data_IF_005332839226
#
_entry.id   IF_005332839226
#
_cell.length_a   1.000
_cell.length_b   1.000
_cell.length_c   1.000
_cell.angle_alpha   90.00
_cell.angle_beta   90.00
_cell.angle_gamma   90.00
#
_symmetry.space_group_name_H-M   'P 1'
#
loop_
_entity.id
_entity.type
_entity.pdbx_description
1 polymer ?
#
# COMPACT_ATOMS: atom_id res chain seq x y z
N UNK A 1 -28.42 -17.94 14.37
CA UNK A 1 -27.52 -18.00 13.22
C UNK A 1 -26.77 -19.60 14.05
N UNK A 2 -26.52 -19.45 15.04
CA UNK A 2 -26.58 -20.60 15.67
C UNK A 2 -26.78 -21.61 16.44
N UNK A 3 -27.22 -22.70 16.20
CA UNK A 3 -28.28 -23.77 16.70
C UNK A 3 -27.55 -25.21 17.47
N UNK A 4 -27.10 -25.37 18.54
CA UNK A 4 -26.65 -26.62 19.44
C UNK A 4 -28.05 -27.56 18.87
N UNK A 5 -27.18 -28.57 18.88
CA UNK A 5 -28.10 -30.09 18.36
C UNK A 5 -27.06 -31.43 19.24
N UNK A 6 -27.89 -32.65 19.47
CA UNK A 6 -27.29 -33.42 20.00
C UNK A 6 -25.64 -33.91 19.60
N UNK A 7 -25.79 -33.96 18.70
CA UNK A 7 -24.54 -34.12 17.78
C UNK A 7 -23.22 -33.16 17.63
N UNK A 8 -23.54 -31.96 17.97
CA UNK A 8 -22.97 -30.77 18.42
C UNK A 8 -23.58 -29.35 17.88
N UNK A 9 -23.19 -28.73 16.61
CA UNK A 9 -23.35 -27.10 16.16
C UNK A 9 -24.00 -26.61 15.36
N UNK A 10 -24.95 -26.56 14.63
CA UNK A 10 -25.47 -25.90 13.02
C UNK A 10 -25.25 -24.07 13.07
N UNK A 11 -24.20 -24.14 11.80
CA UNK A 11 -24.26 -22.66 11.14
C UNK A 11 -25.24 -22.20 10.07
N UNK A 12 -26.22 -21.57 10.45
CA UNK A 12 -27.41 -21.64 9.72
C UNK A 12 -26.47 -20.15 8.22
N UNK A 13 -25.21 -20.05 8.56
CA UNK A 13 -24.97 -18.70 7.89
C UNK A 13 -23.39 -19.52 7.26
N UNK A 14 -23.39 -19.08 5.99
CA UNK A 14 -22.39 -19.51 5.00
C UNK A 14 -20.91 -18.93 5.04
N UNK A 15 -20.61 -19.23 6.70
CA UNK A 15 -18.97 -18.24 6.78
C UNK A 15 -17.92 -18.36 6.13
N UNK A 16 -17.90 -20.15 5.41
CA UNK A 16 -16.65 -19.84 4.66
C UNK A 16 -17.23 -20.14 3.25
N UNK A 17 -18.15 -19.75 2.70
CA UNK A 17 -18.18 -20.03 1.65
C UNK A 17 -18.52 -18.20 1.27
N UNK A 18 -18.87 -17.14 1.96
CA UNK A 18 -19.01 -15.71 2.43
C UNK A 18 -17.02 -15.26 2.67
N UNK A 19 -16.49 -16.17 3.73
CA UNK A 19 -15.07 -15.74 3.48
C UNK A 19 -14.30 -15.99 2.05
N UNK A 20 -14.39 -16.92 1.82
CA UNK A 20 -14.36 -17.26 0.31
C UNK A 20 -14.47 -16.39 -1.17
N UNK A 21 -15.81 -16.16 -0.99
CA UNK A 21 -16.65 -14.83 -1.84
C UNK A 21 -15.27 -13.64 -1.31
N UNK A 22 -15.26 -13.13 -0.34
CA UNK A 22 -14.66 -11.55 0.36
C UNK A 22 -13.48 -12.11 0.08
N UNK A 23 -12.39 -12.87 0.49
CA UNK A 23 -10.93 -13.44 -0.18
C UNK A 23 -10.53 -13.38 -1.27
N UNK A 24 -11.57 -14.00 -2.43
CA UNK A 24 -10.97 -14.22 -3.80
C UNK A 24 -11.47 -12.76 -4.61
N UNK A 25 -12.15 -11.87 -3.96
CA UNK A 25 -12.15 -10.68 -4.66
C UNK A 25 -13.64 -11.34 -5.88
N UNK A 26 -14.17 -12.39 -5.37
CA UNK A 26 -15.43 -12.56 -6.54
C UNK A 26 -16.27 -11.26 -6.80
N UNK A 27 -16.68 -10.54 -6.45
CA UNK A 27 -17.38 -9.39 -6.99
C UNK A 27 -16.26 -8.64 -8.01
N UNK A 28 -15.28 -8.47 -8.17
CA UNK A 28 -14.15 -7.72 -9.06
C UNK A 28 -14.28 -8.27 -10.05
N UNK A 29 -14.59 -9.61 -10.38
CA UNK A 29 -14.77 -10.24 -11.44
C UNK A 29 -15.04 -9.77 -12.72
N UNK A 30 -14.96 -9.12 -13.59
CA UNK A 30 -15.36 -8.68 -15.52
C UNK A 30 -16.19 -7.69 -14.93
N UNK A 31 -15.62 -7.24 -13.86
CA UNK A 31 -16.63 -5.26 -13.36
C UNK A 31 -16.25 -4.55 -14.57
N UNK A 32 -16.77 -3.62 -14.76
CA UNK A 32 -16.99 -2.40 -16.09
C UNK A 32 -16.86 -1.18 -15.27
N UNK A 33 -17.76 -0.95 -14.01
CA UNK A 33 -17.95 0.06 -13.21
C UNK A 33 -16.60 0.49 -12.45
N UNK A 34 -15.75 0.99 -13.57
CA UNK A 34 -14.28 1.68 -12.90
C UNK A 34 -13.94 3.08 -12.65
N UNK A 35 -13.47 3.52 -11.93
CA UNK A 35 -13.30 4.95 -11.91
C UNK A 35 -12.34 5.62 -12.95
N UNK A 36 -12.19 6.71 -12.86
CA UNK A 36 -11.16 7.18 -13.87
C UNK A 36 -9.74 6.36 -14.23
N UNK A 37 -9.08 6.37 -13.33
CA UNK A 37 -7.89 5.34 -13.77
C UNK A 37 -8.16 3.89 -13.36
N UNK A 38 -9.46 3.14 -13.73
CA UNK A 38 -9.50 2.01 -13.70
C UNK A 38 -9.56 0.92 -12.90
N UNK A 39 -10.19 1.52 -11.76
CA UNK A 39 -9.86 0.96 -10.39
C UNK A 39 -11.32 0.65 -10.01
N UNK A 40 -11.71 -0.70 -9.08
CA UNK A 40 -12.77 -0.84 -8.65
C UNK A 40 -13.15 0.02 -7.21
N UNK A 41 -14.26 0.99 -7.18
CA UNK A 41 -14.13 1.74 -5.88
C UNK A 41 -14.65 1.27 -4.98
N UNK A 42 -14.94 2.02 -3.99
CA UNK A 42 -15.22 1.23 -2.76
C UNK A 42 -16.87 1.86 -2.75
N UNK A 43 -17.13 2.66 -3.20
CA UNK A 43 -18.71 2.64 -3.62
C UNK A 43 -19.36 1.99 -4.26
N UNK A 44 -18.72 0.70 -5.44
CA UNK A 44 -19.43 -0.14 -5.80
C UNK A 44 -19.42 -0.93 -5.51
N UNK A 45 -18.63 -1.41 -4.01
CA UNK A 45 -18.70 -2.67 -3.13
C UNK A 45 -19.61 -2.85 -2.70
N UNK A 46 -20.07 -4.08 -2.91
CA UNK A 46 -21.02 -4.68 -1.72
C UNK A 46 -21.03 -3.76 0.18
N UNK A 47 -19.51 -3.86 0.29
CA UNK A 47 -19.08 -3.65 1.73
C UNK A 47 -19.61 -2.38 2.08
N UNK A 48 -19.34 -1.39 1.48
CA UNK A 48 -19.39 0.10 1.09
C UNK A 48 -21.61 0.65 1.08
N UNK A 49 -21.95 -0.37 0.00
CA UNK A 49 -23.56 -0.36 0.28
C UNK A 49 -24.29 -0.27 1.36
N UNK A 50 -23.64 -1.57 2.22
CA UNK A 50 -24.49 -2.48 3.07
C UNK A 50 -23.78 -1.97 4.49
N UNK A 51 -22.55 -0.61 4.38
CA UNK A 51 -22.54 0.14 5.60
C UNK A 51 -21.01 -0.80 6.83
N UNK A 52 -20.51 -1.69 6.19
CA UNK A 52 -19.63 -2.51 6.82
C UNK A 52 -18.55 -2.45 6.57
N UNK A 53 -17.93 -1.56 5.60
CA UNK A 53 -16.55 -1.49 4.74
C UNK A 53 -15.31 -1.16 6.12
N UNK A 54 -16.10 -0.25 7.31
CA UNK A 54 -15.11 -0.13 8.24
C UNK A 54 -14.87 -1.17 9.08
N UNK A 55 -15.31 -2.68 8.73
CA UNK A 55 -15.44 -3.16 9.47
C UNK A 55 -14.56 -4.87 8.95
N UNK A 56 -13.07 -5.58 9.57
CA UNK A 56 -12.53 -6.81 9.36
C UNK A 56 -14.16 -7.71 9.82
N UNK A 57 -14.70 -8.29 8.89
CA UNK A 57 -16.24 -8.55 8.41
C UNK A 57 -15.65 -10.87 8.61
N UNK A 58 -14.92 -10.77 7.65
CA UNK A 58 -13.95 -11.90 8.05
C UNK A 58 -13.25 -12.46 8.84
N UNK A 59 -12.95 -12.03 9.38
CA UNK A 59 -11.85 -11.77 10.90
C UNK A 59 -13.04 -11.93 11.90
N UNK A 60 -13.99 -11.29 11.82
CA UNK A 60 -15.77 -11.29 12.72
C UNK A 60 -16.19 -12.52 12.93
N UNK A 61 -15.99 -13.18 11.73
CA UNK A 61 -16.87 -14.46 11.08
C UNK A 61 -16.09 -15.52 11.78
N UNK A 62 -14.47 -15.78 11.25
CA UNK A 62 -14.02 -16.59 11.90
C UNK A 62 -13.65 -16.95 12.94
N UNK A 63 -13.88 -15.46 14.02
CA UNK A 63 -13.70 -15.35 15.56
C UNK A 63 -14.91 -16.42 16.15
N UNK A 64 -15.99 -15.69 15.03
CA UNK A 64 -17.35 -16.52 15.61
C UNK A 64 -16.94 -18.33 15.57
N UNK A 65 -16.83 -18.66 14.60
CA UNK A 65 -16.51 -19.73 14.29
C UNK A 65 -15.38 -20.53 14.98
N UNK A 66 -14.22 -20.21 15.52
CA UNK A 66 -13.49 -20.45 16.07
C UNK A 66 -13.95 -20.48 17.75
N UNK A 67 -15.20 -20.02 18.06
CA UNK A 67 -15.52 -19.78 19.60
C UNK A 67 -16.93 -21.25 19.60
N UNK A 68 -17.42 -21.30 17.58
CA UNK A 68 -17.93 -22.80 18.18
C UNK A 68 -17.03 -23.91 18.10
N UNK A 69 -16.10 -24.18 17.32
CA UNK A 69 -14.90 -25.05 17.40
C UNK A 69 -14.29 -25.08 18.91
N UNK A 70 -14.23 -24.21 19.77
CA UNK A 70 -13.82 -24.22 20.77
C UNK A 70 -15.15 -24.95 21.76
N UNK A 71 -16.09 -24.31 21.51
CA UNK A 71 -17.50 -25.32 22.58
C UNK A 71 -17.60 -26.51 21.99
N UNK A 72 -17.25 -27.58 20.72
CA UNK A 72 -17.05 -28.65 20.38
C UNK A 72 -16.37 -29.34 20.91
N UNK A 73 -14.98 -28.28 20.41
CA UNK A 73 -13.40 -29.46 21.16
C UNK A 73 -12.65 -29.11 21.69
N UNK A 74 -13.06 -28.64 23.20
CA UNK A 74 -12.60 -28.00 24.12
C UNK A 74 -11.03 -27.63 24.18
N UNK A 75 -10.56 -28.84 23.88
CA UNK A 75 -8.98 -29.28 24.12
C UNK A 75 -7.79 -28.46 23.10
N UNK A 76 -8.88 -28.44 21.58
CA UNK A 76 -8.42 -28.11 20.46
C UNK A 76 -7.56 -26.76 20.70
N UNK A 77 -6.40 -26.27 20.63
CA UNK A 77 -5.63 -25.22 20.39
C UNK A 77 -5.82 -24.43 19.29
N UNK A 78 -6.56 -23.42 19.33
CA UNK A 78 -6.61 -22.52 18.08
C UNK A 78 -5.54 -21.37 18.24
N UNK A 79 -4.94 -21.17 17.01
CA UNK A 79 -3.68 -20.30 16.73
C UNK A 79 -4.02 -18.86 17.17
N UNK A 80 -3.16 -18.77 18.14
CA UNK A 80 -3.75 -16.89 18.61
C UNK A 80 -2.67 -16.09 18.25
N UNK A 81 -3.48 -14.68 17.29
CA UNK A 81 -2.26 -13.86 17.15
C UNK A 81 -1.89 -12.94 17.88
N UNK A 82 -1.07 -11.72 17.77
CA UNK A 82 -1.04 -10.56 18.05
C UNK A 82 -1.35 -9.46 17.47
N UNK A 83 -2.09 -7.87 17.97
CA UNK A 83 -2.14 -7.21 17.02
C UNK A 83 -0.85 -6.49 17.07
N UNK A 84 -0.67 -6.35 15.32
CA UNK A 84 0.97 -5.98 14.58
C UNK A 84 0.26 -4.60 13.29
N UNK A 85 1.30 -3.65 13.28
CA UNK A 85 1.15 -2.81 12.21
C UNK A 85 2.25 -2.84 11.10
N UNK A 86 1.68 -2.90 9.76
CA UNK A 86 2.88 -2.82 8.86
C UNK A 86 2.58 -1.39 7.96
N UNK A 87 3.89 -1.20 7.88
CA UNK A 87 3.81 0.91 7.16
C UNK A 87 4.16 0.42 6.09
N UNK A 88 3.63 0.88 4.79
CA UNK A 88 4.74 1.05 3.68
C UNK A 88 4.73 2.89 3.06
N UNK A 89 5.32 2.47 2.11
CA UNK A 89 5.72 4.27 1.47
C UNK A 89 6.12 3.97 -0.12
N UNK A 90 5.72 4.88 -0.48
CA UNK A 90 5.92 4.84 -2.17
C UNK A 90 6.83 5.80 -2.53
N UNK A 91 8.11 5.32 -3.15
CA UNK A 91 8.98 6.56 -4.18
C UNK A 91 8.69 7.18 -5.12
N UNK A 92 7.83 7.63 -5.04
CA UNK A 92 7.13 8.04 -6.50
C UNK A 92 8.08 9.33 -6.88
N UNK A 93 7.89 10.14 -6.09
CA UNK A 93 8.84 11.77 -5.67
C UNK A 93 9.66 11.94 -4.78
N UNK A 94 10.94 11.38 -5.11
CA UNK A 94 12.22 11.21 -4.18
C UNK A 94 12.73 12.13 -4.21
N UNK A 95 12.47 13.11 -5.09
CA UNK A 95 13.23 14.76 -5.12
C UNK A 95 11.64 15.57 -5.85
N UNK A 96 11.80 16.92 -5.36
CA UNK A 96 10.55 17.49 -6.08
C UNK A 96 11.08 18.04 -7.50
N UNK A 97 12.34 18.29 -7.35
CA UNK A 97 13.01 18.51 -9.20
C UNK A 97 14.57 18.01 -9.15
N UNK A 98 14.93 17.03 -8.33
CA UNK A 98 16.00 16.36 -8.96
C UNK A 98 16.08 15.45 -9.74
N UNK A 99 15.03 15.22 -10.65
CA UNK A 99 14.97 14.08 -11.66
C UNK A 99 13.89 15.14 -12.59
N UNK A 100 13.63 16.13 -12.64
CA UNK A 100 12.93 16.96 -14.09
C UNK A 100 13.73 16.80 -15.36
N UNK A 101 13.06 16.33 -16.38
CA UNK A 101 13.84 16.79 -17.95
C UNK A 101 14.14 18.25 -17.88
N UNK A 102 15.36 18.45 -18.80
CA UNK A 102 16.04 19.58 -18.71
C UNK A 102 14.75 20.81 -19.31
N UNK A 103 13.29 20.64 -20.53
CA UNK A 103 12.84 20.87 -20.49
C UNK A 103 11.58 21.81 -19.55
N UNK A 104 11.21 20.81 -18.90
CA UNK A 104 10.30 20.85 -17.59
C UNK A 104 11.34 21.97 -16.34
N UNK A 105 12.19 21.72 -16.45
CA UNK A 105 12.92 22.96 -15.46
C UNK A 105 13.28 24.30 -15.85
N UNK A 106 13.71 24.58 -17.24
CA UNK A 106 13.64 25.10 -18.00
C UNK A 106 12.27 26.57 -17.86
N UNK A 107 11.04 25.24 -18.27
CA UNK A 107 9.45 25.96 -18.12
C UNK A 107 9.16 26.12 -16.43
N UNK A 108 9.53 25.84 -15.87
CA UNK A 108 9.86 25.65 -14.84
C UNK A 108 10.31 26.98 -14.05
N UNK A 109 11.38 26.93 -14.32
CA UNK A 109 12.12 28.59 -14.07
C UNK A 109 11.30 29.71 -14.80
N UNK A 110 11.46 29.54 -16.33
CA UNK A 110 10.80 30.73 -16.70
C UNK A 110 9.09 30.97 -15.92
N UNK A 111 8.11 29.95 -15.44
CA UNK A 111 7.19 30.23 -14.77
C UNK A 111 7.59 31.08 -13.12
N UNK A 112 8.43 30.43 -12.44
CA UNK A 112 8.94 30.81 -10.95
C UNK A 112 9.77 32.33 -11.24
N UNK A 113 9.97 33.26 -12.20
CA UNK A 113 10.71 34.48 -12.69
C UNK A 113 9.37 34.88 -13.52
N UNK A 114 8.90 34.75 -14.34
CA UNK A 114 8.23 36.04 -15.39
C UNK A 114 6.53 35.98 -14.37
N UNK A 115 6.00 34.72 -13.91
CA UNK A 115 4.33 34.74 -13.46
C UNK A 115 4.38 34.74 -12.15
N UNK A 116 5.64 33.94 -11.74
CA UNK A 116 5.35 34.25 -9.71
C UNK A 116 6.06 35.08 -8.96
N UNK A 117 7.29 35.25 -9.87
CA UNK A 117 8.50 36.37 -8.93
C UNK A 117 8.72 35.80 -7.91
N UNK A 118 9.01 34.36 -7.76
CA UNK A 118 9.83 33.41 -6.47
C UNK A 118 11.28 33.21 -6.83
N UNK A 119 11.78 33.84 -6.98
CA UNK A 119 13.54 33.45 -6.97
C UNK A 119 14.27 32.37 -6.15
N UNK A 120 13.65 32.11 -5.12
CA UNK A 120 13.31 31.29 -4.31
C UNK A 120 13.17 30.64 -4.85
N UNK A 121 12.18 29.90 -4.92
CA UNK A 121 11.90 28.58 -5.81
C UNK A 121 12.57 28.20 -7.15
N UNK A 122 13.56 29.52 -7.93
CA UNK A 122 14.00 29.03 -9.07
C UNK A 122 15.23 28.50 -8.17
N UNK A 123 15.93 29.41 -7.41
CA UNK A 123 17.61 28.96 -7.21
C UNK A 123 16.77 27.30 -6.11
N UNK A 124 16.21 27.33 -5.52
CA UNK A 124 16.03 26.10 -5.02
C UNK A 124 15.85 24.67 -5.84
N UNK A 125 14.94 25.15 -7.22
CA UNK A 125 14.97 23.83 -8.26
C UNK A 125 15.88 24.14 -9.14
N UNK A 126 17.31 24.97 -9.28
CA UNK A 126 18.35 24.26 -9.56
C UNK A 126 19.47 23.98 -8.93
N UNK A 127 19.47 23.77 -7.52
CA UNK A 127 20.46 23.38 -6.36
C UNK A 127 19.60 21.77 -5.98
N UNK A 128 18.65 21.85 -5.99
CA UNK A 128 17.86 20.34 -6.03
C UNK A 128 18.33 19.72 -7.36
N UNK A 129 18.48 19.73 -8.26
CA UNK A 129 18.53 18.97 -9.63
C UNK A 129 20.29 18.92 -9.34
N UNK A 130 21.03 19.59 -9.38
CA UNK A 130 22.70 19.69 -8.92
C UNK A 130 22.96 18.66 -7.80
N UNK A 131 21.92 18.70 -6.74
CA UNK A 131 22.84 18.10 -5.19
C UNK A 131 22.25 16.76 -5.33
N UNK A 132 21.09 16.38 -6.53
CA UNK A 132 20.28 14.55 -6.04
C UNK A 132 21.11 14.19 -7.35
N UNK A 133 22.14 14.21 -7.76
CA UNK A 133 22.96 13.38 -8.57
C UNK A 133 23.73 11.91 -7.82
N UNK A 134 24.02 12.10 -6.94
CA UNK A 134 24.78 10.82 -6.23
C UNK A 134 23.92 10.49 -4.83
N UNK A 135 23.22 11.50 -4.09
CA UNK A 135 22.69 11.18 -3.03
C UNK A 135 21.65 12.52 -3.07
N UNK A 136 20.01 12.02 -2.77
CA UNK A 136 18.84 12.96 -2.67
C UNK A 136 19.34 14.23 -1.90
N UNK A 137 19.12 15.50 -2.22
CA UNK A 137 19.29 16.58 -1.55
C UNK A 137 18.35 16.61 -0.60
N UNK A 138 19.33 16.69 0.68
CA UNK A 138 18.68 16.82 1.98
C UNK A 138 17.91 17.81 2.61
N UNK A 139 17.98 18.81 1.66
CA UNK A 139 17.45 20.03 2.44
C UNK A 139 15.68 20.04 1.23
N UNK A 140 15.68 19.00 0.34
CA UNK A 140 14.30 18.66 -0.17
C UNK A 140 13.41 18.37 0.89
N UNK A 141 12.44 18.86 0.77
CA UNK A 141 11.46 19.19 2.02
C UNK A 141 10.34 17.33 1.51
N UNK A 142 10.32 16.74 0.13
CA UNK A 142 9.71 15.62 -0.28
C UNK A 142 10.68 14.29 0.40
N UNK A 143 12.27 14.57 0.48
CA UNK A 143 13.03 13.88 0.94
C UNK A 143 13.42 13.74 2.07
N UNK A 144 12.09 12.91 2.51
CA UNK A 144 11.64 12.59 4.09
C UNK A 144 12.09 10.91 4.40
N UNK A 145 12.55 10.56 3.58
CA UNK A 145 12.98 9.00 3.77
C UNK A 145 13.59 9.21 5.07
N UNK A 146 15.15 10.07 5.84
CA UNK A 146 15.62 9.48 6.51
C UNK A 146 14.68 9.23 7.79
N UNK A 147 13.99 10.10 7.74
CA UNK A 147 12.56 10.68 9.15
C UNK A 147 11.97 9.99 9.12
N UNK A 148 11.33 9.17 8.01
CA UNK A 148 10.49 8.08 8.13
C UNK A 148 10.83 6.99 8.70
N UNK A 149 12.15 6.94 8.17
CA UNK A 149 12.96 5.61 9.03
C UNK A 149 13.26 6.06 10.55
N UNK A 150 13.90 6.96 11.36
CA UNK A 150 14.20 6.78 12.07
C UNK A 150 12.70 7.31 13.04
N UNK A 151 11.97 7.35 12.93
CA UNK A 151 10.54 7.08 13.60
C UNK A 151 10.21 5.86 13.11
N UNK A 152 10.34 4.95 12.13
CA UNK A 152 9.41 3.96 12.41
C UNK A 152 10.32 3.11 13.39
N UNK A 153 12.18 3.04 13.40
CA UNK A 153 12.86 2.69 14.76
C UNK A 153 12.47 2.86 16.02
N UNK A 154 12.03 3.94 16.05
CA UNK A 154 11.74 4.47 17.31
C UNK A 154 10.32 3.80 17.81
N UNK A 155 9.11 3.64 16.71
CA UNK A 155 8.59 2.76 17.55
C UNK A 155 8.40 1.04 17.03
N UNK A 156 10.04 0.55 16.88
CA UNK A 156 9.82 -0.96 16.78
C UNK A 156 9.22 -1.65 15.52
N UNK A 157 9.53 -0.47 14.33
CA UNK A 157 8.67 -1.03 12.58
C UNK A 157 9.63 -1.05 11.70
N UNK A 158 9.07 -2.17 11.20
CA UNK A 158 9.93 -1.93 9.46
C UNK A 158 8.99 -1.40 8.67
N UNK A 159 9.12 -0.69 8.34
CA UNK A 159 8.83 0.17 7.14
C UNK A 159 9.46 -0.44 5.69
N UNK A 160 8.47 -0.61 4.44
CA UNK A 160 8.73 -1.22 3.58
C UNK A 160 8.83 0.19 2.16
N UNK A 161 9.63 0.40 1.32
CA UNK A 161 9.60 1.56 0.81
C UNK A 161 9.30 0.90 -0.90
N UNK A 162 8.64 1.67 -1.65
CA UNK A 162 8.53 0.42 -2.69
C UNK A 162 8.49 1.57 -3.84
N UNK A 163 9.24 0.55 -5.52
CA UNK A 163 9.78 1.81 -6.22
C UNK A 163 9.68 1.22 -7.50
N UNK A 164 9.51 2.65 -8.38
CA UNK A 164 8.89 2.26 -9.42
C UNK A 164 10.30 1.43 -10.41
N UNK A 165 9.82 0.87 -10.73
CA UNK A 165 10.78 0.01 -11.62
C UNK A 165 10.53 0.21 -13.04
N UNK A 166 9.52 0.73 -13.65
CA UNK A 166 9.30 0.77 -15.42
C UNK A 166 8.61 2.33 -15.40
N UNK A 167 8.23 2.82 -16.62
CA UNK A 167 7.34 4.03 -17.30
C UNK A 167 6.50 3.54 -18.34
N UNK A 168 5.53 2.95 -17.62
CA UNK A 168 4.38 2.73 -19.54
C UNK A 168 3.59 3.78 -19.24
N UNK A 169 2.91 4.70 -18.15
CA UNK A 169 2.93 6.28 -18.85
C UNK A 169 3.51 7.58 -18.01
N UNK A 170 4.33 7.78 -19.49
CA UNK A 170 5.45 9.15 -18.83
C UNK A 170 4.80 10.39 -17.79
N UNK A 171 3.56 10.49 -17.80
CA UNK A 171 3.28 11.62 -17.34
C UNK A 171 1.96 11.21 -15.68
N UNK A 172 2.23 9.69 -15.72
CA UNK A 172 1.74 9.58 -14.08
C UNK A 172 2.96 8.63 -13.29
N UNK A 173 3.79 7.83 -14.22
CA UNK A 173 5.32 7.12 -13.64
C UNK A 173 5.81 8.44 -12.84
N UNK A 174 7.15 7.83 -11.95
CA UNK A 174 7.98 8.36 -11.61
C UNK A 174 9.27 8.86 -13.04
N UNK A 175 9.79 10.19 -12.60
CA UNK A 175 10.45 10.64 -13.45
C UNK A 175 12.23 10.40 -13.41
N UNK A 176 12.44 9.45 -11.90
CA UNK A 176 13.92 9.31 -11.93
C UNK A 176 13.61 7.72 -12.72
N UNK A 177 14.91 6.90 -12.82
CA UNK A 177 15.37 5.79 -13.45
C UNK A 177 15.73 4.86 -11.99
N UNK A 178 15.16 3.88 -11.55
CA UNK A 178 16.08 2.98 -10.28
C UNK A 178 17.59 3.07 -10.63
N UNK A 179 18.25 2.70 -11.28
CA UNK A 179 19.71 2.60 -11.92
C UNK A 179 20.28 3.88 -11.38
N UNK A 180 19.75 5.07 -10.98
CA UNK A 180 20.14 6.64 -10.76
C UNK A 180 20.57 6.53 -9.27
N UNK A 181 22.28 6.85 -9.33
CA UNK A 181 23.27 6.71 -8.13
C UNK A 181 22.47 7.57 -6.71
N UNK A 182 21.52 7.99 -7.09
CA UNK A 182 21.03 8.85 -6.03
C UNK A 182 19.78 7.73 -5.35
N UNK A 183 19.15 7.19 -6.18
CA UNK A 183 17.98 6.10 -5.82
C UNK A 183 18.78 4.74 -5.33
N UNK A 184 19.85 4.29 -6.02
CA UNK A 184 20.95 3.50 -5.44
C UNK A 184 21.44 3.64 -3.88
N UNK A 185 21.59 4.59 -3.96
CA UNK A 185 22.14 5.36 -2.71
C UNK A 185 20.93 4.85 -1.53
N UNK A 186 19.62 5.90 -1.85
CA UNK A 186 18.08 5.40 -1.00
C UNK A 186 18.24 3.73 -0.58
N UNK A 187 18.49 3.33 -1.60
CA UNK A 187 17.75 1.56 -1.46
C UNK A 187 19.13 1.38 -0.61
N UNK A 188 20.21 1.00 -0.63
CA UNK A 188 21.47 1.15 0.16
C UNK A 188 21.26 1.52 1.84
N UNK A 189 20.54 2.84 1.36
CA UNK A 189 20.36 3.30 3.02
C UNK A 189 19.21 2.72 3.96
N UNK A 190 17.90 2.16 2.88
CA UNK A 190 16.99 1.83 3.34
C UNK A 190 17.36 0.26 4.03
N UNK A 191 17.88 -1.00 3.04
CA UNK A 191 18.51 -1.70 3.25
C UNK A 191 19.07 -1.96 4.25
N UNK A 192 20.42 -1.01 4.02
CA UNK A 192 21.37 -0.86 5.73
C UNK A 192 20.64 -0.97 6.91
N UNK A 193 19.33 0.05 7.19
CA UNK A 193 18.91 0.14 8.42
C UNK A 193 17.94 -1.00 8.62
N UNK A 194 17.70 -1.63 8.20
CA UNK A 194 16.68 -3.24 8.01
C UNK A 194 15.50 -2.74 7.61
N UNK A 195 15.05 -1.94 6.91
CA UNK A 195 13.57 -1.66 5.88
C UNK A 195 13.76 -2.33 4.98
N UNK A 196 12.40 -2.81 4.24
CA UNK A 196 12.20 -3.71 3.10
C UNK A 196 12.06 -2.54 2.04
N UNK A 197 12.44 -3.18 0.64
CA UNK A 197 12.41 -2.71 -0.68
C UNK A 197 11.63 -3.77 -1.43
N UNK A 198 10.59 -2.89 -1.90
CA UNK A 198 9.71 -3.64 -3.02
C UNK A 198 9.23 -3.21 -4.32
N UNK A 199 8.64 -3.42 -4.83
CA UNK A 199 8.02 -3.19 -6.48
C UNK A 199 6.77 -2.16 -6.41
N UNK A 200 7.14 -1.39 -7.15
CA UNK A 200 5.84 -0.47 -7.45
C UNK A 200 5.80 -0.26 -8.96
N UNK A 201 4.87 -1.14 -9.64
CA UNK A 201 4.61 -1.29 -10.91
C UNK A 201 4.10 -0.26 -11.49
N UNK A 202 4.85 0.27 -12.67
CA UNK A 202 4.15 1.24 -13.22
C UNK A 202 2.89 0.76 -14.16
N UNK A 203 2.42 2.50 -14.36
CA UNK A 203 0.93 2.86 -14.08
C UNK A 203 -0.20 2.04 -14.95
N UNK A 204 0.65 1.42 -16.44
CA UNK A 204 -0.20 0.93 -17.44
C UNK A 204 0.04 -0.89 -17.21
N UNK A 205 0.77 -1.19 -15.91
CA UNK A 205 1.24 -2.35 -16.01
C UNK A 205 0.17 -3.65 -15.39
N UNK A 206 -0.55 -3.20 -14.59
CA UNK A 206 -1.78 -4.28 -13.99
C UNK A 206 -2.78 -4.60 -15.29
N UNK A 207 -2.57 -4.24 -16.53
CA UNK A 207 -3.12 -4.39 -17.65
C UNK A 207 -2.31 -5.73 -18.20
N UNK A 208 -0.91 -6.16 -18.17
CA UNK A 208 0.36 -6.48 -18.65
C UNK A 208 1.24 -7.37 -17.49
N UNK A 209 0.66 -8.80 -17.03
CA UNK A 209 1.42 -9.72 -16.48
C UNK A 209 3.33 -9.73 -17.03
N UNK A 210 3.42 -9.59 -18.59
CA UNK A 210 5.03 -9.41 -18.53
C UNK A 210 5.65 -8.37 -18.30
N UNK A 211 4.77 -6.95 -18.62
CA UNK A 211 5.10 -6.13 -17.67
C UNK A 211 5.63 -5.92 -16.18
N UNK A 212 4.79 -6.61 -15.39
CA UNK A 212 5.15 -6.71 -14.01
C UNK A 212 6.33 -7.76 -13.90
N UNK A 213 6.66 -8.65 -14.35
CA UNK A 213 7.70 -9.73 -14.47
C UNK A 213 8.85 -8.98 -14.83
N UNK A 214 8.77 -8.35 -15.97
CA UNK A 214 9.82 -7.66 -16.69
C UNK A 214 10.38 -6.01 -15.53
N UNK A 215 9.75 -5.22 -14.84
CA UNK A 215 9.76 -4.60 -13.64
C UNK A 215 10.43 -5.49 -12.21
N UNK A 216 9.62 -6.32 -11.98
CA UNK A 216 10.44 -7.16 -11.12
C UNK A 216 11.59 -7.88 -11.30
N UNK A 217 12.17 -7.95 -12.27
CA UNK A 217 13.25 -8.72 -12.48
C UNK A 217 14.62 -7.44 -12.21
N UNK A 218 13.51 -6.34 -13.37
CA UNK A 218 14.86 -4.80 -13.42
C UNK A 218 14.84 -4.54 -11.73
N UNK A 219 14.07 -4.71 -10.76
CA UNK A 219 14.63 -4.13 -9.41
C UNK A 219 15.10 -5.24 -8.82
N UNK A 220 14.99 -6.15 -8.88
CA UNK A 220 16.13 -7.72 -8.11
C UNK A 220 17.35 -7.43 -8.83
N UNK A 221 17.45 -7.38 -10.29
CA UNK A 221 18.96 -6.65 -10.69
C UNK A 221 20.04 -5.56 -10.43
N UNK A 222 18.93 -4.72 -9.67
CA UNK A 222 20.02 -3.50 -9.21
C UNK A 222 20.02 -3.59 -7.76
N UNK A 223 18.78 -4.36 -6.99
CA UNK A 223 19.28 -4.39 -6.03
C UNK A 223 20.48 -5.60 -6.19
N UNK A 224 20.59 -6.73 -6.46
CA UNK A 224 21.37 -7.44 -6.38
C UNK A 224 23.15 -6.80 -6.94
N UNK A 225 23.04 -5.96 -8.02
CA UNK A 225 24.03 -5.17 -8.18
C UNK A 225 24.30 -4.01 -6.85
N UNK A 226 23.79 -3.76 -5.89
CA UNK A 226 24.19 -3.13 -4.87
C UNK A 226 24.54 -4.00 -3.54
N UNK A 227 24.18 -5.43 -3.92
CA UNK A 227 24.48 -5.99 -2.63
C UNK A 227 23.29 -6.39 -1.73
N UNK A 228 22.11 -5.85 -2.32
CA UNK A 228 21.06 -5.62 -2.07
C UNK A 228 20.04 -7.28 -1.02
N UNK A 229 20.28 -8.24 0.03
CA UNK A 229 19.52 -9.45 -0.36
C UNK A 229 18.40 -9.06 0.60
N UNK A 230 17.49 -10.04 0.56
CA UNK A 230 16.09 -10.21 0.85
C UNK A 230 15.68 -11.44 0.17
N UNK A 231 14.91 -12.08 1.42
CA UNK A 231 14.01 -13.01 1.26
C UNK A 231 12.89 -13.04 0.75
N UNK A 232 12.21 -12.29 0.95
CA UNK A 232 10.77 -12.31 0.41
C UNK A 232 10.44 -10.82 -0.55
N UNK A 233 9.96 -10.35 -1.38
CA UNK A 233 9.38 -9.63 -2.57
C UNK A 233 8.29 -9.55 -2.72
N UNK A 234 8.28 -8.37 -2.03
CA UNK A 234 6.49 -7.71 -2.32
C UNK A 234 6.07 -6.70 -2.96
N UNK A 235 5.57 -5.56 -2.80
CA UNK A 235 5.40 -4.02 -3.42
C UNK A 235 3.92 -4.06 -3.47
N UNK A 236 3.37 -3.26 -4.69
CA UNK A 236 2.08 -2.81 -4.71
C UNK A 236 1.73 -2.04 -5.96
N UNK A 237 0.90 -2.22 -6.66
CA UNK A 237 0.84 -1.61 -8.06
C UNK A 237 0.23 -0.18 -7.74
N UNK A 238 0.91 1.18 -8.73
CA UNK A 238 0.89 2.02 -8.74
C UNK A 238 -0.49 2.49 -8.98
N UNK A 239 -1.14 3.51 -8.32
CA UNK A 239 -2.10 3.98 -8.05
C UNK A 239 -3.51 3.43 -7.66
N UNK A 240 -2.70 2.25 -6.78
CA UNK A 240 -3.41 0.53 -6.36
C UNK A 240 -4.62 0.40 -7.78
N UNK A 241 -3.94 0.19 -8.52
CA UNK A 241 -4.91 0.14 -10.10
C UNK A 241 -4.91 -1.62 -10.02
N UNK A 242 -5.79 -2.07 -10.19
CA UNK A 242 -6.15 -3.61 -9.94
C UNK A 242 -6.89 -4.43 -11.22
N UNK A 243 -6.58 -4.86 -11.77
CA UNK A 243 -7.09 -6.03 -12.62
C UNK A 243 -7.83 -7.35 -12.37
N UNK A 244 -8.77 -7.89 -11.88
CA UNK A 244 -8.63 -9.47 -11.45
C UNK A 244 -9.27 -10.00 -12.66
N UNK A 245 -8.37 -11.59 -12.83
CA UNK A 245 -7.28 -11.89 -11.89
C UNK A 245 -6.28 -11.55 -12.62
N UNK A 246 -6.00 -10.52 -14.20
CA UNK A 246 -5.03 -10.27 -14.81
C UNK A 246 -3.69 -9.94 -13.80
N UNK A 247 -3.94 -8.67 -12.85
CA UNK A 247 -3.07 -8.47 -12.03
C UNK A 247 -2.40 -9.58 -11.05
N UNK A 248 -3.63 -10.06 -10.59
CA UNK A 248 -3.17 -11.27 -9.71
C UNK A 248 -1.61 -12.56 -9.98
N UNK A 249 -2.11 -12.30 -11.39
CA UNK A 249 -1.45 -13.48 -12.21
C UNK A 249 -0.21 -13.22 -12.49
N UNK A 250 -0.30 -11.76 -12.39
CA UNK A 250 1.47 -10.80 -12.94
C UNK A 250 1.98 -11.32 -11.74
N UNK A 251 1.34 -10.98 -10.68
CA UNK A 251 2.22 -10.52 -9.24
C UNK A 251 2.68 -12.48 -9.03
N UNK A 252 2.34 -13.49 -9.50
CA UNK A 252 2.30 -14.94 -9.27
C UNK A 252 3.51 -14.91 -10.08
N UNK A 253 3.46 -14.35 -11.20
CA UNK A 253 4.47 -14.73 -12.53
C UNK A 253 5.53 -14.40 -12.54
N UNK A 254 5.32 -13.17 -11.91
CA UNK A 254 6.92 -12.70 -11.31
C UNK A 254 7.40 -12.97 -10.16
N UNK A 255 7.07 -14.21 -9.50
CA UNK A 255 7.59 -14.73 -8.47
C UNK A 255 7.61 -14.05 -7.21
N UNK A 256 6.64 -13.20 -7.17
CA UNK A 256 6.55 -11.79 -5.34
C UNK A 256 6.17 -12.54 -4.71
N UNK A 257 6.56 -12.59 -3.53
CA UNK A 257 6.00 -13.01 -2.38
C UNK A 257 4.75 -12.71 -1.75
N UNK A 258 4.41 -11.86 -1.75
CA UNK A 258 3.14 -10.56 -1.59
C UNK A 258 2.80 -9.20 -2.27
N UNK A 259 1.01 -9.63 -2.28
CA UNK A 259 0.97 -7.69 -2.98
C UNK A 259 0.36 -6.97 -2.01
N UNK A 260 0.09 -5.78 -1.79
CA UNK A 260 -0.19 -4.56 -0.60
C UNK A 260 -1.45 -3.87 -1.59
N UNK A 261 -1.72 -4.15 -2.78
CA UNK A 261 -2.73 -3.75 -3.64
C UNK A 261 -3.80 -3.24 -2.95
N UNK A 262 -4.46 -4.47 -2.47
CA UNK A 262 -5.87 -4.27 -2.41
C UNK A 262 -6.40 -3.61 -1.04
N UNK A 263 -6.66 -2.62 -1.23
CA UNK A 263 -7.68 -1.44 -0.28
C UNK A 263 -8.07 -0.59 -1.71
N UNK A 264 -8.97 0.07 -1.30
CA UNK A 264 -9.82 1.58 -2.08
C UNK A 264 -9.11 2.98 -2.08
N UNK A 265 -8.71 3.47 -3.33
CA UNK A 265 -8.29 4.93 -3.20
C UNK A 265 -9.29 6.24 -2.67
N UNK A 266 -10.87 5.47 -2.81
CA UNK A 266 -11.36 6.43 -2.62
C UNK A 266 -12.16 6.30 -0.86
N UNK A 267 -11.94 5.77 -0.52
CA UNK A 267 -12.50 4.94 1.08
C UNK A 267 -11.57 4.28 1.94
N UNK A 268 -11.16 4.51 3.04
CA UNK A 268 -10.17 3.11 3.84
C UNK A 268 -11.12 2.43 4.24
N UNK A 269 -10.64 1.55 4.73
CA UNK A 269 -11.54 0.20 5.25
C UNK A 269 -10.97 -1.22 4.14
N UNK A 270 -12.09 -2.05 4.94
CA UNK A 270 -11.47 -3.65 4.99
C UNK A 270 -11.93 -3.85 3.40
N UNK A 271 -11.07 -3.69 2.52
CA UNK A 271 -11.83 -4.51 1.12
C UNK A 271 -11.79 -5.79 0.51
N UNK A 272 -10.38 -6.40 1.33
CA UNK A 272 -10.90 -7.93 1.61
C UNK A 272 -11.92 -8.40 3.02
N UNK A 273 -12.20 -7.75 3.53
CA UNK A 273 -12.88 -7.97 4.46
C UNK A 273 -12.07 -8.30 5.63
N UNK A 274 -10.88 -8.61 5.75
CA UNK A 274 -9.91 -9.08 6.70
C UNK A 274 -8.83 -8.49 6.56
N UNK A 275 -8.34 -8.24 7.98
CA UNK A 275 -6.95 -7.18 8.30
C UNK A 275 -6.00 -8.42 8.34
N UNK A 276 -6.06 -9.33 7.98
CA UNK A 276 -5.09 -10.57 7.92
C UNK A 276 -4.25 -10.97 6.31
N UNK A 277 -2.86 -11.29 6.48
CA UNK A 277 -2.03 -11.84 5.21
C UNK A 277 -2.81 -13.22 5.20
N UNK A 278 -3.08 -13.11 3.90
CA UNK A 278 -3.80 -15.04 3.21
C UNK A 278 -3.65 -14.92 1.74
N UNK A 279 -3.07 -16.12 1.89
CA UNK A 279 -3.14 -16.65 0.20
C UNK A 279 -4.03 -16.29 -0.59
N UNK A 280 -3.20 -15.71 -1.82
CA UNK A 280 -3.95 -15.30 -2.84
C UNK A 280 -4.59 -16.76 -3.56
N UNK A 281 -5.76 -16.31 -4.01
CA UNK A 281 -6.72 -17.32 -5.13
C UNK A 281 -7.33 -16.72 -6.53
N UNK A 282 -7.03 -17.06 -7.57
CA UNK A 282 -7.38 -17.19 -8.79
C UNK A 282 -8.90 -17.41 -8.53
N UNK A 283 -9.85 -17.07 -8.56
CA UNK A 283 -11.41 -17.49 -8.67
C UNK A 283 -12.02 -17.77 -10.50
N UNK A 284 -11.19 -17.76 -11.22
CA UNK A 284 -11.41 -17.74 -12.65
C UNK A 284 -11.14 -19.09 -12.89
N UNK A 285 -9.87 -19.42 -12.52
CA UNK A 285 -8.80 -20.78 -12.87
C UNK A 285 -9.47 -21.47 -11.10
N UNK A 286 -9.93 -21.18 -10.66
CA UNK A 286 -10.25 -22.14 -9.53
C UNK A 286 -9.10 -22.56 -8.76
N UNK A 287 -7.91 -21.46 -8.76
CA UNK A 287 -6.40 -21.84 -8.05
C UNK A 287 -6.06 -21.18 -6.82
N UNK A 288 -5.27 -21.88 -5.95
CA UNK A 288 -4.86 -21.36 -5.17
C UNK A 288 -3.16 -20.88 -5.67
N UNK A 289 -2.91 -19.80 -5.23
CA UNK A 289 -1.41 -19.10 -5.95
C UNK A 289 -0.57 -19.23 -4.23
N UNK A 290 0.90 -18.85 -5.31
CA UNK A 290 1.75 -18.83 -3.67
C UNK A 290 2.24 -17.38 -3.10
N UNK A 291 1.67 -16.41 -4.54
CA UNK A 291 1.30 -15.16 -3.64
C UNK A 291 0.66 -14.97 -2.41
N UNK A 292 0.94 -14.21 -1.82
CA UNK A 292 -0.07 -13.71 -0.67
C UNK A 292 -0.43 -12.47 -0.60
N UNK A 293 -1.90 -12.22 -0.61
CA UNK A 293 -2.13 -10.70 -0.15
C UNK A 293 -2.28 -9.92 0.75
N UNK A 294 -1.66 -8.87 1.25
CA UNK A 294 -1.17 -8.05 2.22
C UNK A 294 -2.49 -7.08 2.39
N UNK A 295 -3.76 -6.89 2.83
CA UNK A 295 -4.27 -6.12 2.59
C UNK A 295 -4.53 -4.54 2.75
N UNK A 296 -4.53 -3.43 2.13
CA UNK A 296 -4.39 -1.88 2.62
C UNK A 296 -5.61 -1.31 3.60
N UNK A 297 -5.43 -1.74 4.38
CA UNK A 297 -6.70 -1.08 5.60
C UNK A 297 -6.74 0.85 5.38
N UNK A 298 -5.43 1.43 5.29
CA UNK A 298 -5.88 3.04 5.46
C UNK A 298 -4.53 3.12 4.26
N UNK A 299 -4.70 4.25 3.60
CA UNK A 299 -4.09 5.65 3.26
C UNK A 299 -4.34 6.66 3.39
N UNK A 300 -3.38 7.27 3.27
CA UNK A 300 -3.39 8.49 3.67
C UNK A 300 -4.40 9.59 3.01
N UNK A 301 -3.53 9.17 1.62
CA UNK A 301 -4.33 9.92 0.44
C UNK A 301 -6.17 9.65 0.20
N UNK A 302 -6.48 8.42 0.95
CA UNK A 302 -7.42 8.07 0.85
C UNK A 302 -8.85 9.02 1.80
N UNK A 303 -7.97 9.18 2.85
CA UNK A 303 -8.49 10.54 3.83
C UNK A 303 -8.44 11.87 3.78
N UNK A 304 -7.03 12.31 3.82
CA UNK A 304 -7.31 13.48 3.47
C UNK A 304 -7.09 14.28 2.74
N UNK A 305 -7.28 13.54 1.40
CA UNK A 305 -6.79 13.97 -0.37
C UNK A 305 -8.06 14.59 -0.92
N UNK A 306 -8.18 16.28 -1.05
CA UNK A 306 -8.94 16.79 -1.91
C UNK A 306 -9.75 16.25 -3.12
N UNK A 307 -9.41 14.97 -3.47
CA UNK A 307 -10.07 14.65 -4.36
C UNK A 307 -11.01 13.08 -3.88
N UNK A 308 -10.60 13.10 -2.28
CA UNK A 308 -11.36 11.48 -1.98
C UNK A 308 -12.64 12.17 -1.04
N UNK A 309 -11.91 11.71 0.42
CA UNK A 309 -13.05 11.84 1.44
C UNK A 309 -12.68 13.96 1.80
N UNK A 310 -11.26 14.36 1.10
CA UNK A 310 -11.24 15.67 1.84
C UNK A 310 -11.35 16.00 3.67
N UNK A 311 -11.13 14.76 4.06
CA UNK A 311 -11.43 15.50 5.90
C UNK A 311 -10.41 16.06 6.00
N UNK A 312 -10.59 17.80 7.03
CA UNK A 312 -9.52 18.19 7.51
C UNK A 312 -8.75 17.83 8.14
N UNK A 313 -7.21 18.59 7.87
CA UNK A 313 -6.01 17.79 8.51
C UNK A 313 -6.49 18.27 10.13
N UNK A 314 -6.79 17.41 10.65
CA UNK A 314 -7.08 17.43 12.32
C UNK A 314 -7.46 16.29 12.69
N UNK A 315 -8.39 16.46 13.78
CA UNK A 315 -9.08 15.68 15.04
C UNK A 315 -10.13 14.38 13.78
N UNK A 316 -10.84 14.40 12.95
CA UNK A 316 -11.52 13.56 12.06
C UNK A 316 -10.49 12.63 11.56
N UNK A 317 -9.33 13.42 11.00
CA UNK A 317 -8.76 12.27 9.98
C UNK A 317 -7.49 11.36 11.23
N UNK A 318 -7.61 12.34 12.20
CA UNK A 318 -6.99 11.41 13.19
C UNK A 318 -7.99 10.27 13.89
N UNK A 319 -9.20 10.51 14.30
CA UNK A 319 -10.43 9.52 14.26
C UNK A 319 -10.80 8.60 13.31
N UNK A 320 -10.36 8.45 12.56
CA UNK A 320 -11.15 7.42 11.33
C UNK A 320 -9.81 6.90 10.92
N UNK A 321 -7.97 6.89 11.48
CA UNK A 321 -7.20 6.23 11.54
C UNK A 321 -7.03 5.34 12.76
N UNK A 322 -7.38 5.78 13.85
CA UNK A 322 -7.65 5.48 14.82
C UNK A 322 -8.61 4.56 15.21
N UNK A 323 -9.98 4.93 14.72
CA UNK A 323 -10.92 3.96 14.67
C UNK A 323 -10.87 2.15 13.79
N UNK A 324 -9.99 2.60 12.70
CA UNK A 324 -9.67 1.61 11.54
C UNK A 324 -8.75 0.68 12.35
N UNK A 325 -7.50 1.30 13.07
CA UNK A 325 -6.67 0.98 14.17
C UNK A 325 -7.33 -0.23 14.52
N UNK A 326 -8.02 0.42 15.67
CA UNK A 326 -8.94 -0.22 17.10
C UNK A 326 -9.69 -1.24 16.08
N UNK A 327 -9.93 -1.52 15.20
CA UNK A 327 -11.03 -2.52 14.61
C UNK A 327 -9.58 -3.39 14.12
N UNK A 328 -9.19 -3.48 13.67
CA UNK A 328 -7.81 -4.07 13.59
C UNK A 328 -7.41 -5.29 15.29
N UNK A 329 -7.27 -3.99 16.10
CA UNK A 329 -6.74 -4.61 17.28
C UNK A 329 -8.30 -5.49 18.21
N UNK A 330 -9.13 -5.26 17.65
CA UNK A 330 -10.24 -6.05 18.33
C UNK A 330 -9.92 -7.48 17.77
N UNK A 331 -9.70 -7.72 16.84
CA UNK A 331 -9.02 -9.15 15.97
C UNK A 331 -8.18 -9.28 16.11
N UNK A 332 -6.67 -9.07 16.82
CA UNK A 332 -5.45 -9.05 16.86
C UNK A 332 -4.51 -9.22 15.75
N UNK A 333 -5.22 -8.01 14.42
CA UNK A 333 -5.30 -8.65 13.15
C UNK A 333 -3.93 -7.36 12.81
N UNK A 334 -3.93 -7.55 11.65
CA UNK A 334 -2.16 -6.43 11.18
C UNK A 334 -3.04 -4.88 10.71
N UNK A 335 -3.23 -3.90 11.62
CA UNK A 335 -3.13 -2.90 10.59
C UNK A 335 -2.12 -2.75 9.74
N UNK A 336 -2.39 -2.30 8.04
CA UNK A 336 -1.56 -1.82 7.74
C UNK A 336 -1.81 -0.32 6.90
N UNK A 337 -0.67 0.22 6.76
CA UNK A 337 -0.70 1.68 6.52
C UNK A 337 0.02 2.35 5.48
N UNK A 338 -0.60 2.91 4.25
CA UNK A 338 -0.01 3.40 3.48
C UNK A 338 0.37 4.85 3.25
N UNK A 339 1.43 5.43 3.65
CA UNK A 339 1.96 6.86 3.71
C UNK A 339 2.68 7.56 2.84
N UNK A 340 2.11 8.49 1.62
CA UNK A 340 3.58 8.56 0.35
C UNK A 340 4.46 10.01 1.50
N UNK A 341 5.83 9.41 0.94
CA UNK A 341 6.94 10.51 1.61
C UNK A 341 6.34 11.95 1.39
N UNK A 342 5.60 12.59 0.21
CA UNK A 342 5.82 13.89 0.06
C UNK A 342 4.54 14.26 0.53
N UNK A 343 3.95 13.65 1.46
CA UNK A 343 3.13 13.95 2.33
C UNK A 343 3.24 14.27 3.86
N UNK A 344 4.64 14.38 3.99
CA UNK A 344 5.13 15.08 5.26
C UNK A 344 6.11 15.83 4.80
N UNK A 345 5.35 16.72 4.20
CA UNK A 345 6.37 18.36 4.13
C UNK A 345 5.77 19.64 5.00
N UNK A 346 4.98 19.41 5.61
CA UNK A 346 4.58 19.69 6.97
C UNK A 346 4.26 19.15 8.51
N UNK A 347 4.59 20.16 9.24
CA UNK A 347 4.46 19.76 10.50
C UNK A 347 3.05 19.00 11.40
N UNK A 348 2.31 19.74 10.73
CA UNK A 348 0.65 19.18 10.91
C UNK A 348 0.70 17.64 10.10
N UNK A 349 1.03 17.06 8.95
CA UNK A 349 0.42 15.94 8.61
C UNK A 349 2.03 14.86 9.33
N UNK A 350 3.28 15.66 9.79
CA UNK A 350 3.75 14.69 10.46
C UNK A 350 3.46 14.54 11.60
N UNK A 351 2.55 15.27 12.20
CA UNK A 351 1.88 15.19 13.96
C UNK A 351 1.11 14.36 13.91
N UNK A 352 0.11 14.23 12.34
CA UNK A 352 -1.06 12.91 12.19
C UNK A 352 -0.42 11.87 11.96
N UNK A 353 0.73 11.72 11.07
CA UNK A 353 1.78 10.81 11.19
C UNK A 353 2.13 9.69 12.07
N UNK A 354 2.65 10.87 13.58
CA UNK A 354 3.17 11.00 14.81
C UNK A 354 2.24 10.08 15.46
N UNK A 355 0.65 10.56 15.44
CA UNK A 355 -0.21 10.08 16.60
C UNK A 355 -0.91 8.46 16.12
N UNK A 356 -0.98 8.74 14.48
CA UNK A 356 -1.46 6.80 14.22
C UNK A 356 -0.35 6.09 13.98
N UNK A 357 0.79 6.31 14.29
CA UNK A 357 1.77 5.20 14.84
C UNK A 357 2.06 4.95 16.23
N UNK A 358 1.55 5.92 16.91
CA UNK A 358 1.74 5.70 18.58
C UNK A 358 1.12 4.49 18.86
N UNK A 359 1.59 3.35 19.65
CA UNK A 359 0.80 2.41 19.65
C UNK A 359 -0.74 2.64 20.15
#
# INVERSE_FOLDING_TARGET
MIRKIDAGYVVHYDILGLTYWMLSRQEEVGRTDLDKHGRFPAIASNAYRNGYLGRPIVDEWLNLLGQVIQRQWPALELKRHRFSMKVSHYVDVPSRYGFDGTYRLLRGMAGDLLKRRDWRNMYFRVTSRVNTRSRLYPADPVNSFNWIMDISEQHELTSAFYFISGRTNPRMDATYEIEYPSIRRLMRDVHARGHEIGLHPSYNTYRNPVKIVAEADRLRRVCGEEGILQHEWGGRMHYLRWKHPVTLRGWEAAGMTYDSTLGYADRPGFRCGTCFEYPAFDPVECKALKLRIRPLVAMECSIIGEHYMNSSLGQGARQEFLRLKAACRAVDGCFTLLWHNSQLCSAEKRKLYLDVLSQ
#
